data_IF_582977980549
#
_entry.id   IF_582977980549
#
_cell.length_a   1.000
_cell.length_b   1.000
_cell.length_c   1.000
_cell.angle_alpha   90.00
_cell.angle_beta   90.00
_cell.angle_gamma   90.00
#
_symmetry.space_group_name_H-M   'P 1'
#
loop_
_entity.id
_entity.type
_entity.pdbx_description
1 polymer ?
#
# COMPACT_ATOMS: atom_id res chain seq x y z
N UNK A 1 37.21 -16.11 21.59
CA UNK A 1 37.41 -14.94 22.13
C UNK A 1 37.49 -14.20 20.84
N UNK A 2 38.66 -14.32 19.94
CA UNK A 2 38.74 -13.26 18.31
C UNK A 2 36.66 -13.08 17.79
N UNK A 3 36.27 -14.24 17.76
CA UNK A 3 35.15 -14.04 16.80
C UNK A 3 33.76 -13.06 17.61
N UNK A 4 33.94 -13.15 19.01
CA UNK A 4 33.15 -12.69 19.57
C UNK A 4 33.60 -11.46 20.06
N UNK A 5 34.31 -10.81 19.49
CA UNK A 5 34.60 -9.19 19.35
C UNK A 5 34.64 -9.07 18.40
N UNK A 6 34.93 -9.53 17.08
CA UNK A 6 33.97 -9.35 15.73
C UNK A 6 32.64 -9.07 15.77
N UNK A 7 31.45 -10.17 15.80
CA UNK A 7 30.61 -10.32 16.37
C UNK A 7 30.13 -8.95 16.99
N UNK A 8 30.13 -8.31 18.27
CA UNK A 8 30.53 -7.57 19.20
C UNK A 8 30.69 -5.89 18.05
N UNK A 9 31.59 -6.01 17.94
CA UNK A 9 32.10 -4.68 16.90
C UNK A 9 31.09 -4.63 15.93
N UNK A 10 31.00 -5.32 15.03
CA UNK A 10 29.89 -5.75 13.77
C UNK A 10 28.93 -5.28 13.99
N UNK A 11 28.17 -5.76 15.32
CA UNK A 11 26.78 -5.39 15.53
C UNK A 11 26.73 -3.52 16.53
N UNK A 12 27.43 -3.29 16.78
CA UNK A 12 28.15 -2.44 17.14
C UNK A 12 28.15 -1.02 16.35
N UNK A 13 28.96 -1.25 14.91
CA UNK A 13 28.57 -0.50 14.09
C UNK A 13 27.60 -0.51 13.00
N UNK A 14 26.66 -1.69 13.58
CA UNK A 14 25.38 -1.88 12.56
C UNK A 14 24.15 -1.28 13.37
N UNK A 15 24.41 -0.61 15.18
CA UNK A 15 23.61 -0.13 15.80
C UNK A 15 23.95 1.58 15.99
N UNK A 16 25.34 2.05 15.97
CA UNK A 16 25.85 3.12 16.03
C UNK A 16 24.64 4.22 14.86
N UNK A 17 23.80 5.17 15.60
CA UNK A 17 23.08 6.14 14.55
C UNK A 17 24.04 7.28 14.83
N UNK A 18 24.24 7.65 13.85
CA UNK A 18 25.11 9.09 13.01
C UNK A 18 24.23 9.89 13.96
N UNK A 19 24.95 11.35 14.58
CA UNK A 19 24.75 11.93 15.51
C UNK A 19 23.64 13.19 14.52
N UNK A 20 23.54 12.89 13.22
CA UNK A 20 22.71 13.59 12.75
C UNK A 20 21.90 12.86 11.63
N UNK A 21 21.51 11.06 12.02
CA UNK A 21 20.89 10.89 10.83
C UNK A 21 19.23 10.63 11.45
N UNK A 22 18.41 11.10 10.34
CA UNK A 22 17.25 11.16 11.06
C UNK A 22 16.78 9.76 11.41
N UNK A 23 16.01 9.27 12.41
CA UNK A 23 15.33 8.08 12.64
C UNK A 23 15.04 6.96 11.64
N UNK A 24 13.81 7.62 10.74
CA UNK A 24 13.65 7.53 8.92
C UNK A 24 15.11 6.68 8.07
N UNK A 25 15.68 7.89 8.12
CA UNK A 25 17.21 7.38 7.27
C UNK A 25 17.55 5.98 7.78
N UNK A 26 17.75 6.39 9.14
CA UNK A 26 18.24 5.39 10.04
C UNK A 26 17.72 3.80 9.75
N UNK A 27 16.42 4.23 9.53
CA UNK A 27 15.24 2.74 9.81
C UNK A 27 15.13 2.18 8.30
N UNK A 28 15.68 3.03 7.33
CA UNK A 28 15.61 2.58 5.80
C UNK A 28 16.90 2.31 5.59
N UNK A 29 17.64 2.14 5.59
CA UNK A 29 19.33 2.09 5.34
C UNK A 29 19.34 0.63 6.05
N UNK A 30 18.73 0.68 6.80
CA UNK A 30 19.28 -0.69 7.92
C UNK A 30 18.44 -2.10 7.82
N UNK A 31 16.96 -1.42 7.81
CA UNK A 31 15.50 -2.58 8.10
C UNK A 31 15.68 -2.95 6.28
N UNK A 32 15.25 -1.83 5.41
CA UNK A 32 15.32 -2.12 4.32
C UNK A 32 16.01 -2.61 2.98
N UNK A 33 15.46 -3.68 2.63
CA UNK A 33 16.51 -4.13 1.31
C UNK A 33 16.28 -3.01 0.49
N UNK A 34 16.85 -3.91 -0.71
CA UNK A 34 17.15 -2.46 -1.70
C UNK A 34 15.47 -2.58 -2.41
N UNK A 35 15.33 -3.85 -2.86
CA UNK A 35 13.77 -3.79 -3.32
C UNK A 35 12.89 -3.27 -2.67
N UNK A 36 12.63 -3.22 -0.93
CA UNK A 36 11.65 -2.19 -0.58
C UNK A 36 12.25 -1.14 -0.59
N UNK A 37 13.07 -0.50 -0.94
CA UNK A 37 13.77 0.57 -0.86
C UNK A 37 12.77 1.64 -2.29
N UNK A 38 13.02 0.61 -3.25
CA UNK A 38 12.28 0.90 -4.12
C UNK A 38 10.60 0.72 -4.37
N UNK A 39 10.39 0.25 -3.66
CA UNK A 39 8.47 -0.15 -3.14
C UNK A 39 7.94 1.28 -2.55
N UNK A 40 9.43 1.56 -1.82
CA UNK A 40 8.92 2.72 -1.07
C UNK A 40 8.97 4.17 -2.03
N UNK A 41 9.69 4.40 -2.73
CA UNK A 41 9.59 5.49 -3.89
C UNK A 41 8.48 5.06 -4.90
N UNK A 42 8.46 3.81 -5.22
CA UNK A 42 6.96 3.53 -5.79
C UNK A 42 5.85 3.92 -5.07
N UNK A 43 5.92 3.74 -3.99
CA UNK A 43 4.50 4.29 -3.14
C UNK A 43 4.57 6.02 -2.96
N UNK A 44 5.39 6.40 -2.74
CA UNK A 44 5.72 8.19 -2.91
C UNK A 44 5.18 8.68 -4.35
N UNK A 45 6.36 8.43 -5.05
CA UNK A 45 5.90 8.98 -6.48
C UNK A 45 4.45 8.68 -6.85
N UNK A 46 3.99 7.68 -7.05
CA UNK A 46 2.59 7.07 -8.14
C UNK A 46 1.24 7.04 -6.74
N UNK A 47 1.43 7.22 -5.42
CA UNK A 47 0.14 7.03 -4.76
C UNK A 47 0.40 8.62 -3.62
N UNK A 48 1.47 9.02 -3.25
CA UNK A 48 1.75 10.18 -2.40
C UNK A 48 2.02 11.45 -3.18
N UNK A 49 2.55 11.24 -4.07
CA UNK A 49 2.60 12.41 -5.01
C UNK A 49 1.33 12.63 -5.78
N UNK A 50 0.59 11.82 -6.41
CA UNK A 50 -0.44 12.33 -7.26
C UNK A 50 -1.87 12.72 -6.25
N UNK A 51 -1.76 11.87 -4.89
CA UNK A 51 -2.58 12.25 -3.69
C UNK A 51 -2.32 14.06 -3.52
N UNK A 52 -1.07 13.78 -3.01
CA UNK A 52 -0.80 15.64 -2.97
C UNK A 52 -0.84 16.81 -3.87
N UNK A 53 -0.25 16.63 -5.00
CA UNK A 53 -0.21 17.38 -6.13
C UNK A 53 -1.69 17.40 -7.35
N UNK A 54 -1.96 16.27 -7.37
CA UNK A 54 -3.38 16.77 -8.22
C UNK A 54 -4.80 16.17 -7.42
N UNK A 55 -5.49 17.28 -6.94
CA UNK A 55 -6.70 17.11 -6.79
C UNK A 55 -7.81 16.20 -7.51
N UNK A 56 -7.50 16.43 -8.41
CA UNK A 56 -8.65 16.12 -9.49
C UNK A 56 -8.30 14.38 -10.04
N UNK A 57 -7.17 13.61 -9.35
CA UNK A 57 -6.68 12.58 -9.39
C UNK A 57 -7.37 11.51 -8.01
N UNK A 58 -7.64 12.07 -7.54
CA UNK A 58 -8.06 11.76 -5.88
C UNK A 58 -10.09 11.69 -6.29
N UNK A 59 -10.30 12.92 -6.79
CA UNK A 59 -12.24 12.67 -7.36
C UNK A 59 -12.07 12.06 -8.56
N UNK A 60 -11.20 11.51 -9.40
CA UNK A 60 -11.59 10.64 -10.39
C UNK A 60 -11.59 8.75 -10.02
N UNK A 61 -10.42 8.60 -8.67
CA UNK A 61 -10.41 7.50 -8.14
C UNK A 61 -11.73 7.53 -7.61
N UNK A 62 -12.38 8.48 -6.57
CA UNK A 62 -13.74 8.48 -6.08
C UNK A 62 -14.60 7.69 -6.90
N UNK A 63 -14.85 8.44 -8.33
CA UNK A 63 -15.43 8.73 -8.88
C UNK A 63 -15.48 7.02 -9.89
N UNK A 64 -14.44 6.59 -10.09
CA UNK A 64 -14.21 5.37 -10.79
C UNK A 64 -14.88 3.99 -9.49
N UNK A 65 -14.55 4.75 -8.02
CA UNK A 65 -14.97 3.66 -7.06
C UNK A 65 -16.77 3.50 -7.26
N UNK A 66 -17.20 4.73 -7.10
CA UNK A 66 -18.58 5.07 -7.00
C UNK A 66 -18.82 4.38 -8.51
N UNK A 67 -18.27 4.44 -9.79
CA UNK A 67 -19.22 3.73 -10.56
C UNK A 67 -18.99 2.27 -10.41
N UNK A 68 -17.92 1.51 -10.20
CA UNK A 68 -17.89 -0.03 -9.56
C UNK A 68 -18.81 -0.42 -8.81
N UNK A 69 -18.92 0.62 -7.95
CA UNK A 69 -19.93 0.02 -6.54
C UNK A 69 -21.52 0.15 -7.17
N UNK A 70 -22.05 0.76 -8.00
CA UNK A 70 -23.57 1.22 -8.62
C UNK A 70 -23.56 -0.28 -9.47
N UNK A 71 -22.28 -0.49 -10.30
CA UNK A 71 -22.40 -1.73 -10.93
C UNK A 71 -22.52 -2.63 -10.83
N UNK A 72 -22.27 -2.73 -9.53
CA UNK A 72 -21.66 -3.80 -8.56
C UNK A 72 -23.72 -4.13 -8.15
N UNK A 73 -24.03 -2.82 -7.51
CA UNK A 73 -25.48 -2.89 -6.64
C UNK A 73 -25.88 -3.44 -8.24
N UNK A 74 -26.30 -2.50 -9.41
CA UNK A 74 -27.09 -3.14 -10.63
C UNK A 74 -27.08 -4.61 -10.69
N UNK A 75 -26.46 -5.05 -11.05
CA UNK A 75 -25.42 -6.23 -11.25
C UNK A 75 -26.34 -7.56 -10.14
N UNK A 76 -26.23 -7.14 -8.41
CA UNK A 76 -26.95 -7.76 -7.89
C UNK A 76 -28.29 -7.42 -7.85
N UNK A 77 -29.18 -6.16 -8.17
CA UNK A 77 -30.80 -5.73 -8.51
C UNK A 77 -31.62 -6.81 -9.38
N UNK A 78 -30.67 -6.64 -10.62
CA UNK A 78 -30.57 -7.62 -11.75
C UNK A 78 -30.82 -9.31 -11.56
N UNK A 79 -29.84 -10.02 -10.77
CA UNK A 79 -30.21 -11.21 -10.15
C UNK A 79 -31.01 -11.56 -9.46
N UNK A 80 -31.60 -10.43 -8.32
CA UNK A 80 -32.33 -10.32 -7.45
C UNK A 80 -33.74 -10.41 -8.49
N UNK A 81 -34.07 -9.72 -9.36
CA UNK A 81 -35.27 -9.38 -9.93
C UNK A 81 -35.48 -10.84 -11.31
N UNK A 82 -34.60 -11.25 -11.84
CA UNK A 82 -34.61 -12.04 -12.27
C UNK A 82 -34.87 -13.89 -11.34
N UNK A 83 -34.15 -13.73 -10.24
CA UNK A 83 -34.53 -14.68 -9.27
C UNK A 83 -36.13 -14.76 -9.17
N UNK A 84 -36.68 -13.66 -8.43
CA UNK A 84 -38.11 -13.48 -8.24
C UNK A 84 -39.17 -14.01 -9.57
N UNK A 85 -38.47 -13.61 -10.41
CA UNK A 85 -39.52 -14.14 -11.79
C UNK A 85 -39.41 -15.41 -12.21
N UNK A 86 -38.13 -15.84 -12.28
CA UNK A 86 -37.93 -17.71 -11.90
C UNK A 86 -38.90 -18.13 -10.99
N UNK A 87 -39.04 -17.99 -9.79
CA UNK A 87 -39.83 -18.69 -8.53
C UNK A 87 -41.15 -18.42 -8.88
N UNK A 88 -41.47 -16.65 -9.66
CA UNK A 88 -43.09 -17.10 -9.96
C UNK A 88 -43.29 -17.52 -11.04
N UNK A 89 -42.51 -17.62 -12.25
CA UNK A 89 -43.07 -18.89 -13.37
C UNK A 89 -42.99 -20.49 -12.73
N UNK A 90 -42.75 -20.48 -11.60
CA UNK A 90 -42.85 -22.14 -11.09
C UNK A 90 -44.20 -22.16 -10.06
N UNK A 91 -44.60 -21.09 -9.98
CA UNK A 91 -45.86 -21.23 -9.30
C UNK A 91 -47.06 -21.58 -9.92
#
# INVERSE_FOLDING_TARGET
MRKFFQDLNQEYLETRSSVGEDRLEWLIQRKMTWGMRWGLVGILMFVLQPLTFHPHFLLGCFYLGSFLGLVYILGQVFFATRSIIRNWKKK
#
